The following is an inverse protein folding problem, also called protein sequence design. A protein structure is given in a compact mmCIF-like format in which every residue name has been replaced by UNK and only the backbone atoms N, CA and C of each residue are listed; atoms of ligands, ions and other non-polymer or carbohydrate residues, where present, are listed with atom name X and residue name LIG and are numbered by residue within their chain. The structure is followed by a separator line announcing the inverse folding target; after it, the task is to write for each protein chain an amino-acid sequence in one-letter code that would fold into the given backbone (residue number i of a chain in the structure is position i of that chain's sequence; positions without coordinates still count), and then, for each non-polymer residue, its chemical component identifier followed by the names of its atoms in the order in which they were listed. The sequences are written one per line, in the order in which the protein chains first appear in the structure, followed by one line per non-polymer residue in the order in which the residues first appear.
data_IF_195418551282
#
_entry.id   IF_195418551282
#
_cell.length_a   1.000
_cell.length_b   1.000
_cell.length_c   1.000
_cell.angle_alpha   90.00
_cell.angle_beta   90.00
_cell.angle_gamma   90.00
#
_symmetry.space_group_name_H-M   'P 1'
#
loop_
_entity.id
_entity.type
_entity.pdbx_description
1 polymer ?
#
# COMPACT_ATOMS: atom_id res chain seq x y z
N UNK A 1 -31.03 6.88 -1.31
CA UNK A 1 -30.64 7.15 0.44
C UNK A 1 -30.20 5.85 0.49
N UNK A 2 -29.05 5.37 0.27
CA UNK A 2 -28.48 4.07 1.07
C UNK A 2 -27.55 4.77 2.12
N UNK A 3 -28.20 4.65 3.50
CA UNK A 3 -27.86 4.96 4.70
C UNK A 3 -26.45 4.37 5.13
N UNK A 4 -26.22 5.08 6.38
CA UNK A 4 -25.10 4.43 7.10
C UNK A 4 -24.98 3.17 7.77
N UNK A 5 -25.93 2.69 7.50
CA UNK A 5 -26.87 1.33 7.53
C UNK A 5 -26.28 0.48 6.14
N UNK A 6 -26.23 0.88 5.41
CA UNK A 6 -24.83 -0.35 4.38
C UNK A 6 -23.58 -0.54 4.88
N UNK A 7 -22.75 0.53 5.14
CA UNK A 7 -21.24 0.43 6.09
C UNK A 7 -21.45 -0.53 6.68
N UNK A 8 -22.16 -0.49 7.96
CA UNK A 8 -22.21 -1.16 8.83
C UNK A 8 -22.63 -2.48 8.73
N UNK A 9 -22.99 -2.74 7.04
CA UNK A 9 -23.39 -4.01 6.63
C UNK A 9 -22.96 -4.67 5.93
N UNK A 10 -21.80 -3.68 4.84
CA UNK A 10 -20.48 -4.36 4.60
C UNK A 10 -19.45 -4.65 5.25
N UNK A 11 -18.78 -3.94 6.81
CA UNK A 11 -18.01 -3.90 7.23
C UNK A 11 -18.28 -4.99 8.22
N UNK A 12 -19.57 -5.31 8.15
CA UNK A 12 -19.58 -6.81 9.17
C UNK A 12 -19.71 -7.94 8.54
N UNK A 13 -20.34 -8.05 7.38
CA UNK A 13 -20.23 -8.96 5.99
C UNK A 13 -19.11 -9.63 5.59
N UNK A 14 -18.04 -8.34 5.54
CA UNK A 14 -16.75 -8.62 5.30
C UNK A 14 -15.79 -9.45 6.04
N UNK A 15 -16.19 -9.03 7.40
CA UNK A 15 -15.73 -9.61 9.01
C UNK A 15 -16.60 -10.78 9.44
N UNK A 16 -17.69 -11.15 8.93
CA UNK A 16 -18.26 -11.98 8.85
C UNK A 16 -17.91 -13.66 7.78
N UNK A 17 -17.61 -12.66 6.48
CA UNK A 17 -17.17 -13.93 5.36
C UNK A 17 -15.50 -14.34 5.73
N UNK A 18 -14.97 -12.89 6.47
CA UNK A 18 -13.28 -13.19 6.67
C UNK A 18 -13.56 -14.44 7.30
N UNK A 19 -14.26 -14.16 8.95
CA UNK A 19 -14.13 -15.09 10.14
C UNK A 19 -14.82 -16.51 9.45
N UNK A 20 -15.51 -16.45 8.95
CA UNK A 20 -16.20 -17.80 8.56
C UNK A 20 -14.84 -18.82 7.71
N UNK A 21 -13.86 -17.73 6.69
CA UNK A 21 -13.07 -18.37 6.42
C UNK A 21 -11.87 -18.28 6.61
N UNK A 22 -11.66 -17.64 7.77
CA UNK A 22 -10.22 -17.27 8.42
C UNK A 22 -9.62 -18.94 8.87
N UNK A 23 -10.34 -20.14 8.17
CA UNK A 23 -9.53 -21.24 8.15
C UNK A 23 -9.01 -21.88 6.85
N UNK A 24 -9.22 -20.43 6.21
CA UNK A 24 -9.06 -21.37 5.22
C UNK A 24 -7.82 -19.88 4.57
N UNK A 25 -7.23 -18.95 4.75
CA UNK A 25 -6.49 -18.08 4.76
C UNK A 25 -5.21 -18.45 5.24
N UNK A 26 -4.66 -19.03 6.03
CA UNK A 26 -3.34 -19.57 6.12
C UNK A 26 -2.36 -20.06 4.95
N UNK A 27 -3.13 -20.23 4.01
CA UNK A 27 -1.61 -20.92 2.22
C UNK A 27 -2.43 -20.18 1.53
N UNK A 28 -1.67 -20.59 0.35
CA UNK A 28 -1.69 -19.82 -1.01
C UNK A 28 -3.21 -19.77 -1.66
N UNK A 29 -4.02 -20.85 -1.26
CA UNK A 29 -5.33 -20.76 -1.95
C UNK A 29 -6.17 -19.64 -1.49
N UNK A 30 -5.96 -18.92 -0.11
CA UNK A 30 -6.92 -18.36 0.52
C UNK A 30 -6.59 -17.08 0.18
N UNK A 31 -5.05 -16.71 -0.38
CA UNK A 31 -5.20 -15.38 -1.36
C UNK A 31 -6.21 -15.05 -2.86
N UNK A 32 -5.81 -16.39 -3.37
CA UNK A 32 -6.72 -16.42 -4.39
C UNK A 32 -7.99 -16.25 -4.45
N UNK A 33 -8.55 -16.94 -3.33
CA UNK A 33 -9.82 -17.22 -2.64
C UNK A 33 -10.57 -15.50 -2.57
N UNK A 34 -9.26 -14.44 -1.88
CA UNK A 34 -9.83 -13.68 -1.47
C UNK A 34 -9.70 -12.48 -2.45
N UNK A 35 -8.97 -12.60 -3.26
CA UNK A 35 -8.54 -11.94 -4.82
C UNK A 35 -10.28 -12.42 -5.41
N UNK A 36 -10.64 -13.80 -5.52
CA UNK A 36 -11.99 -13.78 -6.19
C UNK A 36 -13.10 -13.32 -5.59
N UNK A 37 -13.27 -13.16 -3.97
CA UNK A 37 -14.44 -12.84 -3.35
C UNK A 37 -13.85 -11.37 -3.04
N UNK A 38 -13.04 -10.81 -3.55
CA UNK A 38 -12.97 -9.27 -3.59
C UNK A 38 -13.34 -8.30 -4.75
N UNK A 39 -13.69 -9.36 -6.25
CA UNK A 39 -13.81 -9.43 -7.23
C UNK A 39 -15.54 -9.54 -7.31
N UNK A 40 -16.03 -11.24 -6.99
CA UNK A 40 -17.50 -10.93 -6.12
C UNK A 40 -18.33 -9.68 -6.25
N UNK A 41 -17.49 -9.42 -4.82
CA UNK A 41 -18.16 -8.42 -3.99
C UNK A 41 -18.14 -6.69 -4.38
N UNK A 42 -16.83 -6.46 -5.40
CA UNK A 42 -16.82 -5.26 -5.96
C UNK A 42 -18.00 -5.58 -7.29
N UNK A 43 -17.87 -6.49 -7.56
CA UNK A 43 -19.38 -6.72 -8.75
C UNK A 43 -20.61 -6.74 -8.00
N UNK A 44 -21.00 -6.97 -7.14
CA UNK A 44 -22.21 -6.87 -6.56
C UNK A 44 -21.80 -5.46 -5.78
N UNK A 45 -21.43 -4.46 -4.94
CA UNK A 45 -21.16 -3.32 -4.85
C UNK A 45 -21.37 -2.47 -6.33
N UNK A 46 -21.28 -2.55 -7.47
CA UNK A 46 -20.51 -1.40 -8.27
C UNK A 46 -21.84 -2.20 -9.10
N UNK A 47 -22.64 -3.14 -9.39
CA UNK A 47 -23.63 -3.59 -10.42
C UNK A 47 -24.75 -2.77 -9.97
N UNK A 48 -25.87 -2.36 -11.36
CA UNK A 48 -27.11 -1.73 -11.35
C UNK A 48 -28.17 -2.63 -11.19
N UNK A 49 -27.86 -4.03 -10.81
CA UNK A 49 -28.82 -4.76 -10.61
C UNK A 49 -30.19 -5.09 -9.24
N UNK A 50 -31.39 -4.90 -9.62
CA UNK A 50 -31.95 -5.31 -8.67
C UNK A 50 -31.75 -6.40 -7.37
N UNK A 51 -31.18 -7.39 -8.23
CA UNK A 51 -30.48 -8.46 -7.47
C UNK A 51 -29.67 -8.00 -6.23
N UNK A 52 -28.61 -7.12 -6.55
CA UNK A 52 -28.10 -6.35 -5.55
C UNK A 52 -28.92 -6.05 -4.37
N UNK A 53 -29.73 -5.09 -4.24
CA UNK A 53 -30.92 -4.71 -3.40
C UNK A 53 -31.73 -5.85 -3.08
N UNK A 54 -32.09 -7.00 -3.43
CA UNK A 54 -32.25 -8.07 -3.37
C UNK A 54 -31.31 -9.29 -2.31
N UNK A 55 -29.70 -8.97 -2.63
CA UNK A 55 -29.14 -9.75 -1.97
C UNK A 55 -28.64 -8.63 -0.46
N UNK A 56 -28.91 -7.78 -0.58
CA UNK A 56 -28.73 -6.58 0.63
C UNK A 56 -29.85 -6.87 1.63
N UNK A 57 -31.10 -7.40 1.15
CA UNK A 57 -32.40 -7.28 1.81
C UNK A 57 -32.02 -8.76 2.39
N UNK A 58 -31.58 -9.87 1.87
CA UNK A 58 -32.01 -11.08 2.54
C UNK A 58 -30.13 -11.40 3.57
N UNK A 59 -29.36 -10.54 3.16
CA UNK A 59 -28.30 -10.24 4.23
C UNK A 59 -28.67 -9.36 5.15
N UNK A 60 -29.58 -8.90 5.26
CA UNK A 60 -30.60 -7.97 6.21
C UNK A 60 -31.60 -8.94 7.49
N UNK A 61 -32.02 -9.48 6.60
CA UNK A 61 -32.83 -10.62 6.66
C UNK A 61 -32.25 -11.89 8.00
N UNK A 62 -30.73 -12.32 7.17
CA UNK A 62 -29.90 -12.94 8.18
C UNK A 62 -29.78 -12.36 9.18
N UNK A 63 -29.14 -11.40 9.42
CA UNK A 63 -28.68 -10.48 10.67
C UNK A 63 -29.92 -10.73 11.74
N UNK A 64 -31.23 -10.41 11.10
CA UNK A 64 -32.19 -10.47 11.96
C UNK A 64 -32.46 -11.90 12.75
N UNK A 65 -32.42 -12.78 11.92
CA UNK A 65 -32.49 -13.94 11.98
C UNK A 65 -31.43 -14.46 12.91
N UNK A 66 -30.23 -14.24 12.80
CA UNK A 66 -28.73 -14.93 13.44
C UNK A 66 -29.46 -14.08 15.36
N UNK A 67 -29.76 -13.45 15.61
CA UNK A 67 -29.82 -12.88 17.14
C UNK A 67 -28.67 -12.13 17.31
N UNK A 68 -28.08 -11.39 16.59
CA UNK A 68 -26.73 -10.88 16.65
C UNK A 68 -27.41 -9.19 17.67
N UNK A 69 -27.22 -9.14 18.79
CA UNK A 69 -27.69 -8.17 19.95
C UNK A 69 -26.15 -7.58 19.70
N UNK A 70 -26.00 -6.09 19.61
CA UNK A 70 -25.02 -5.49 19.79
C UNK A 70 -25.22 -4.93 21.30
N UNK A 71 -24.12 -5.99 22.09
CA UNK A 71 -24.11 -5.49 23.68
C UNK A 71 -22.37 -4.67 23.41
N UNK A 72 -22.52 -3.66 23.03
CA UNK A 72 -21.97 -2.32 23.45
C UNK A 72 -22.53 -1.50 24.67
N UNK A 73 -22.72 -1.98 25.95
CA UNK A 73 -23.40 -1.13 26.79
C UNK A 73 -22.11 -0.44 27.82
N UNK A 74 -22.03 0.70 27.35
CA UNK A 74 -21.33 1.71 28.37
C UNK A 74 -21.49 1.01 29.89
N UNK A 75 -20.27 1.13 30.51
CA UNK A 75 -20.32 1.40 32.06
C UNK A 75 -19.43 -0.36 33.14
N UNK A 76 -18.10 0.20 32.90
CA UNK A 76 -17.58 -0.22 34.21
C UNK A 76 -16.33 0.49 34.56
N UNK A 77 -16.51 1.78 34.77
CA UNK A 77 -15.46 2.83 35.43
C UNK A 77 -15.47 2.36 37.07
N UNK A 78 -15.58 1.55 37.86
CA UNK A 78 -14.67 1.04 39.09
C UNK A 78 -13.92 1.94 39.49
N UNK A 79 -13.88 3.15 40.40
CA UNK A 79 -12.22 3.87 40.89
C UNK A 79 -12.33 2.52 42.05
N UNK A 80 -10.91 2.29 42.71
CA UNK A 80 -10.17 1.87 44.12
C UNK A 80 -9.15 2.57 44.14
N UNK A 81 -9.42 3.12 45.36
CA UNK A 81 -7.50 4.10 45.70
C UNK A 81 -6.22 3.34 45.58
N UNK A 82 -5.63 4.05 45.45
CA UNK A 82 -4.11 3.93 45.79
C UNK A 82 -3.90 5.03 45.92
N UNK A 83 -3.44 5.49 47.19
CA UNK A 83 -2.86 7.17 48.19
C UNK A 83 -1.94 5.80 48.05
N UNK A 84 -0.73 5.99 48.82
CA UNK A 84 0.63 6.19 49.52
C UNK A 84 1.71 4.90 48.82
N UNK A 85 2.74 5.18 48.17
CA UNK A 85 3.95 4.94 49.28
C UNK A 85 5.33 5.85 48.32
N UNK A 86 5.51 7.26 48.84
CA UNK A 86 6.91 7.97 48.46
C UNK A 86 7.53 7.04 49.67
N UNK A 87 8.66 6.65 49.10
CA UNK A 87 10.42 6.97 49.60
C UNK A 87 11.21 5.81 48.78
N UNK A 88 12.16 6.21 48.01
CA UNK A 88 14.05 6.18 48.31
C UNK A 88 14.69 6.46 46.99
N UNK A 89 14.79 7.73 46.89
CA UNK A 89 16.15 7.72 46.04
C UNK A 89 17.17 8.72 47.02
N UNK A 90 17.89 7.91 47.65
CA UNK A 90 19.38 8.58 47.70
C UNK A 90 20.26 7.69 47.80
N UNK A 91 21.38 8.35 46.63
CA UNK A 91 22.95 8.04 46.91
C UNK A 91 23.66 7.12 47.70
N UNK A 92 24.47 6.23 46.89
CA UNK A 92 25.90 6.00 47.23
C UNK A 92 26.97 6.29 45.95
N UNK A 93 27.76 6.64 45.72
CA UNK A 93 29.15 6.52 44.97
C UNK A 93 29.89 5.93 45.90
N UNK A 94 30.83 4.83 45.32
CA UNK A 94 32.28 5.18 45.69
C UNK A 94 32.37 4.12 44.79
N UNK A 95 34.30 4.16 43.91
CA UNK A 95 35.49 3.87 43.46
C UNK A 95 36.21 3.11 44.35
N UNK A 96 37.24 2.09 44.31
CA UNK A 96 38.50 2.16 43.91
C UNK A 96 38.66 1.11 42.99
N UNK A 97 39.05 1.05 42.06
CA UNK A 97 40.42 1.06 41.86
C UNK A 97 41.40 -0.33 41.57
N UNK A 98 41.23 -1.39 40.92
CA UNK A 98 42.78 -1.75 41.19
C UNK A 98 43.15 -2.49 39.92
N UNK A 99 44.54 -1.91 39.27
CA UNK A 99 45.14 -2.94 38.31
C UNK A 99 45.73 -4.16 38.50
N UNK A 100 45.84 -4.90 37.23
CA UNK A 100 47.13 -5.02 36.70
C UNK A 100 46.94 -6.30 35.58
N UNK A 101 48.17 -5.97 35.01
CA UNK A 101 48.94 -7.17 34.23
C UNK A 101 48.53 -7.33 32.56
N UNK A 102 49.23 -7.54 32.16
CA UNK A 102 49.12 -8.07 30.45
C UNK A 102 49.84 -9.55 30.56
N UNK A 103 48.90 -10.43 29.56
CA UNK A 103 49.88 -11.23 28.84
C UNK A 103 49.75 -11.27 27.25
N UNK A 104 50.73 -10.87 26.80
CA UNK A 104 51.33 -11.20 25.38
C UNK A 104 51.63 -12.29 24.92
N UNK A 105 50.62 -12.83 23.94
CA UNK A 105 50.81 -14.35 23.21
C UNK A 105 50.65 -14.32 21.64
N UNK A 106 51.46 -14.62 20.97
CA UNK A 106 52.07 -14.51 19.93
C UNK A 106 51.41 -14.83 18.51
N UNK A 107 51.42 -14.65 17.46
CA UNK A 107 51.62 -14.83 16.30
C UNK A 107 50.69 -16.70 15.74
N UNK A 108 49.77 -16.70 14.70
CA UNK A 108 49.75 -17.09 14.08
C UNK A 108 49.36 -16.64 12.53
N UNK A 109 49.79 -16.19 11.43
CA UNK A 109 49.80 -16.49 9.89
C UNK A 109 48.94 -17.08 9.51
N UNK A 110 47.69 -16.26 8.51
CA UNK A 110 47.61 -17.72 7.55
C UNK A 110 45.83 -16.63 7.08
N UNK A 111 45.93 -16.87 5.16
CA UNK A 111 46.63 -15.98 4.38
C UNK A 111 46.03 -14.81 3.85
N UNK A 112 46.27 -14.60 2.68
CA UNK A 112 45.57 -13.47 1.77
C UNK A 112 44.43 -14.05 1.01
N UNK A 113 43.07 -13.70 1.07
CA UNK A 113 41.78 -14.04 0.03
C UNK A 113 42.20 -13.47 -1.68
N UNK A 114 42.22 -15.11 -2.08
CA UNK A 114 42.57 -14.92 -3.70
C UNK A 114 41.37 -14.11 -4.06
N UNK A 115 41.17 -13.31 -5.62
CA UNK A 115 39.87 -12.65 -5.80
C UNK A 115 39.14 -13.81 -6.70
N UNK A 116 37.88 -14.59 -6.59
CA UNK A 116 37.37 -15.06 -7.43
C UNK A 116 36.36 -15.72 -6.54
N UNK A 117 35.17 -15.01 -5.87
CA UNK A 117 33.79 -15.42 -5.49
C UNK A 117 32.95 -14.16 -5.36
N UNK A 118 32.10 -14.00 -6.21
CA UNK A 118 31.31 -12.71 -5.97
C UNK A 118 30.09 -13.47 -5.43
N UNK A 119 30.30 -13.65 -3.93
CA UNK A 119 30.10 -14.12 -2.46
C UNK A 119 28.61 -12.68 -2.56
N UNK A 120 27.36 -12.47 -2.81
CA UNK A 120 26.51 -11.51 -2.21
C UNK A 120 26.37 -11.85 -0.98
N UNK A 121 27.20 -11.16 -0.23
CA UNK A 121 26.65 -11.30 1.26
C UNK A 121 25.42 -10.82 1.30
N UNK A 122 23.99 -11.83 1.48
CA UNK A 122 23.13 -11.05 1.56
C UNK A 122 22.89 -10.34 3.30
N UNK A 123 22.78 -9.61 3.39
CA UNK A 123 22.84 -8.45 4.63
C UNK A 123 21.37 -8.74 5.23
N UNK A 124 21.05 -8.95 6.62
CA UNK A 124 20.12 -9.53 7.46
C UNK A 124 19.58 -8.20 8.02
N UNK A 125 18.63 -7.75 8.07
CA UNK A 125 17.46 -6.20 8.41
C UNK A 125 16.57 -6.84 9.12
N UNK A 126 16.07 -5.99 9.88
CA UNK A 126 15.00 -5.92 11.10
C UNK A 126 14.26 -4.44 10.72
N UNK A 127 12.77 -5.20 10.78
CA UNK A 127 11.55 -4.03 10.21
C UNK A 127 12.03 -2.99 11.41
N UNK A 128 12.23 -3.17 12.10
CA UNK A 128 12.16 -2.22 13.82
C UNK A 128 13.08 -1.09 13.56
N UNK A 129 13.84 -1.46 13.20
CA UNK A 129 15.33 -0.65 13.13
C UNK A 129 14.96 0.53 11.64
N UNK A 130 14.93 0.05 10.64
CA UNK A 130 13.68 0.45 9.51
C UNK A 130 12.90 1.56 9.54
N UNK A 131 11.91 1.38 10.72
CA UNK A 131 10.86 2.01 10.91
C UNK A 131 11.50 3.49 12.00
N UNK A 132 12.12 3.06 13.09
CA UNK A 132 13.10 4.16 13.96
C UNK A 132 13.92 4.99 13.03
N UNK A 133 14.41 4.39 12.11
CA UNK A 133 15.59 5.26 11.12
C UNK A 133 14.47 6.04 10.29
N UNK A 134 13.60 5.41 9.36
CA UNK A 134 12.74 5.93 8.47
C UNK A 134 11.70 7.09 9.56
N UNK A 135 11.59 7.06 10.45
CA UNK A 135 10.59 8.05 11.57
C UNK A 135 10.21 9.37 11.20
N UNK A 136 11.39 9.96 10.53
CA UNK A 136 11.00 11.49 9.86
C UNK A 136 10.88 11.71 8.56
N UNK A 137 10.75 10.76 7.81
CA UNK A 137 9.62 10.99 6.69
C UNK A 137 8.47 10.99 7.30
N UNK A 138 7.83 10.79 8.51
CA UNK A 138 6.22 10.92 8.59
C UNK A 138 6.06 12.43 8.58
N UNK A 139 6.90 13.18 9.21
CA UNK A 139 6.67 14.60 8.80
C UNK A 139 6.73 15.33 7.63
N UNK A 140 7.11 14.66 6.81
CA UNK A 140 6.48 15.43 5.27
C UNK A 140 5.30 14.55 4.85
N UNK A 141 5.03 13.60 5.04
CA UNK A 141 3.30 12.96 4.78
C UNK A 141 2.38 13.48 5.31
N UNK A 142 1.68 14.41 4.43
CA UNK A 142 0.51 15.30 4.76
C UNK A 142 -0.61 14.98 4.74
N UNK A 143 -1.03 13.47 4.00
CA UNK A 143 -2.59 13.17 3.35
C UNK A 143 -2.28 11.75 4.56
N UNK A 144 -2.64 11.70 5.08
CA UNK A 144 -3.61 10.55 6.24
C UNK A 144 -4.42 9.60 5.17
N UNK A 145 -3.94 8.57 4.72
CA UNK A 145 -4.41 8.14 3.19
C UNK A 145 -5.65 7.06 3.98
N UNK A 146 -5.98 6.87 5.07
CA UNK A 146 -6.67 6.60 6.16
C UNK A 146 -8.09 6.97 6.12
N UNK A 147 -7.68 8.53 7.01
CA UNK A 147 -8.65 9.71 7.64
C UNK A 147 -9.31 9.72 6.08
N UNK A 148 -8.54 9.86 4.43
CA UNK A 148 -9.31 10.15 3.83
C UNK A 148 -10.00 8.82 3.38
N UNK A 149 -9.59 7.57 3.15
CA UNK A 149 -10.67 6.42 2.86
C UNK A 149 -11.48 6.61 3.59
N UNK A 150 -11.83 6.96 4.96
CA UNK A 150 -12.41 6.53 6.12
C UNK A 150 -13.74 7.66 5.55
N UNK A 151 -13.40 9.27 5.41
CA UNK A 151 -14.08 10.27 5.40
C UNK A 151 -14.59 10.77 4.01
N UNK A 152 -14.59 9.59 2.84
CA UNK A 152 -15.15 9.76 1.86
C UNK A 152 -16.81 9.12 1.98
N UNK A 153 -17.66 10.07 1.76
CA UNK A 153 -19.12 9.83 1.89
C UNK A 153 -19.40 8.71 0.51
N UNK A 154 -19.74 7.67 1.21
CA UNK A 154 -20.23 6.38 0.82
C UNK A 154 -21.21 6.80 -0.42
N UNK A 155 -21.07 7.00 -1.33
CA UNK A 155 -21.72 7.28 -2.68
C UNK A 155 -21.21 5.72 -3.78
N UNK A 156 -22.26 5.05 -3.80
CA UNK A 156 -21.70 3.75 -4.82
C UNK A 156 -21.28 3.94 -6.21
N UNK A 157 -20.08 4.00 -6.41
CA UNK A 157 -19.70 4.52 -7.28
C UNK A 157 -20.12 3.21 -8.48
N UNK A 158 -20.95 4.03 -9.52
CA UNK A 158 -21.55 2.92 -10.72
C UNK A 158 -20.27 2.91 -11.54
N UNK A 159 -19.86 1.78 -11.76
CA UNK A 159 -19.10 1.63 -12.98
C UNK A 159 -19.85 0.92 -13.88
N UNK A 160 -19.65 1.01 -15.25
CA UNK A 160 -20.21 0.17 -16.34
C UNK A 160 -19.30 -1.68 -16.18
N UNK A 161 -20.38 -2.40 -16.49
CA UNK A 161 -20.02 -3.81 -16.10
C UNK A 161 -18.64 -4.17 -17.19
N UNK A 162 -18.87 -3.58 -17.90
CA UNK A 162 -17.36 -4.22 -18.72
C UNK A 162 -15.85 -3.55 -17.99
N UNK A 163 -15.84 -2.55 -17.03
CA UNK A 163 -15.16 -2.58 -16.32
C UNK A 163 -15.64 -2.93 -14.64
N UNK A 164 -16.01 -3.35 -14.45
CA UNK A 164 -16.57 -4.59 -13.22
C UNK A 164 -15.59 -5.87 -13.89
N UNK A 165 -16.14 -6.14 -15.29
CA UNK A 165 -15.53 -7.24 -15.81
C UNK A 165 -13.98 -7.11 -15.72
N UNK A 166 -13.31 -6.30 -16.06
CA UNK A 166 -11.97 -5.68 -16.04
C UNK A 166 -11.23 -5.74 -14.89
N UNK A 167 -11.96 -5.36 -13.80
CA UNK A 167 -11.69 -4.93 -12.66
C UNK A 167 -11.30 -6.71 -11.92
N UNK A 168 -12.57 -7.46 -11.88
CA UNK A 168 -12.43 -8.79 -11.83
C UNK A 168 -11.39 -9.49 -12.40
N UNK A 169 -11.56 -9.52 -13.81
CA UNK A 169 -10.42 -10.40 -14.25
C UNK A 169 -9.16 -9.95 -13.98
N UNK A 170 -8.48 -8.90 -13.90
CA UNK A 170 -7.41 -8.19 -13.43
C UNK A 170 -7.02 -8.63 -11.45
N UNK A 171 -8.00 -8.19 -10.61
CA UNK A 171 -7.66 -8.75 -9.79
C UNK A 171 -7.47 -10.28 -9.80
N UNK A 172 -8.15 -11.15 -10.23
CA UNK A 172 -8.26 -12.99 -10.32
C UNK A 172 -6.91 -13.22 -10.59
N UNK A 173 -6.64 -12.39 -11.82
CA UNK A 173 -5.17 -13.24 -12.21
C UNK A 173 -4.16 -13.63 -11.42
N UNK A 174 -3.57 -14.26 -11.78
CA UNK A 174 -2.03 -14.29 -10.82
C UNK A 174 -0.75 -13.93 -11.54
N UNK A 175 -1.21 -13.26 -12.20
CA UNK A 175 0.21 -12.23 -13.26
C UNK A 175 0.02 -10.73 -12.37
N UNK A 176 1.49 -10.49 -11.75
CA UNK A 176 2.30 -9.00 -11.48
C UNK A 176 1.55 -8.13 -13.01
N UNK A 177 0.72 -7.52 -12.23
CA UNK A 177 0.01 -6.22 -13.68
C UNK A 177 -0.09 -5.06 -13.21
N UNK A 178 0.11 -4.54 -14.03
CA UNK A 178 -1.17 -2.39 -13.77
C UNK A 178 -2.05 -2.70 -14.17
N UNK A 179 -3.12 -1.94 -13.57
CA UNK A 179 -4.47 -1.58 -13.75
C UNK A 179 -4.85 -0.25 -14.19
N UNK A 180 -4.88 0.66 -15.16
CA UNK A 180 -5.61 2.03 -14.97
C UNK A 180 -6.75 2.06 -15.20
N UNK A 181 -7.67 2.34 -14.41
CA UNK A 181 -9.33 2.88 -14.46
C UNK A 181 -9.39 4.55 -14.75
N UNK A 182 -9.39 4.90 -15.78
CA UNK A 182 -9.50 6.76 -15.87
C UNK A 182 -11.07 6.77 -16.37
N UNK A 183 -11.66 7.83 -15.56
CA UNK A 183 -13.17 8.45 -15.90
C UNK A 183 -12.75 9.48 -16.99
N UNK A 184 -13.85 9.89 -17.71
CA UNK A 184 -13.59 11.13 -18.65
C UNK A 184 -14.28 12.23 -17.42
N UNK A 185 -13.31 13.02 -17.59
CA UNK A 185 -13.54 14.68 -16.92
C UNK A 185 -14.45 14.61 -15.70
N UNK A 186 -13.71 14.22 -14.66
CA UNK A 186 -14.31 14.36 -13.06
C UNK A 186 -14.06 15.63 -12.64
N UNK A 187 -15.02 16.57 -12.94
CA UNK A 187 -14.84 17.87 -12.71
C UNK A 187 -14.23 18.28 -10.70
N UNK A 188 -14.79 17.45 -10.02
CA UNK A 188 -14.71 17.23 -9.05
C UNK A 188 -13.63 16.33 -8.27
N UNK A 189 -12.56 16.45 -7.35
CA UNK A 189 -12.15 15.51 -6.59
C UNK A 189 -12.49 15.81 -5.36
N UNK A 190 -12.45 14.42 -4.48
CA UNK A 190 -12.48 13.14 -4.72
C UNK A 190 -13.62 12.75 -5.81
N UNK A 191 -13.19 11.76 -6.78
CA UNK A 191 -13.68 11.57 -8.28
C UNK A 191 -14.25 9.95 -7.63
N UNK A 192 -15.60 9.29 -8.31
CA UNK A 192 -16.15 8.38 -8.02
C UNK A 192 -15.38 7.49 -8.10
N UNK A 193 -14.02 7.63 -9.13
CA UNK A 193 -13.52 6.60 -8.51
C UNK A 193 -12.59 6.54 -7.63
N UNK A 194 -12.11 7.00 -6.97
CA UNK A 194 -11.20 7.94 -5.57
C UNK A 194 -12.20 6.56 -4.92
N UNK A 195 -14.23 6.82 -4.67
CA UNK A 195 -14.48 5.52 -3.67
C UNK A 195 -14.46 4.34 -4.32
N UNK A 196 -14.11 3.79 -5.68
CA UNK A 196 -13.48 2.81 -6.10
C UNK A 196 -12.67 2.22 -5.24
N UNK A 197 -11.29 3.00 -5.43
CA UNK A 197 -10.35 2.59 -5.17
C UNK A 197 -10.06 2.45 -3.62
N UNK A 198 -10.86 3.29 -2.67
CA UNK A 198 -11.40 3.32 -1.42
C UNK A 198 -11.78 2.03 -0.89
N UNK A 199 -12.27 1.07 -1.55
CA UNK A 199 -13.39 0.18 -1.56
C UNK A 199 -11.97 -0.69 -1.15
N UNK A 200 -11.04 -0.52 -2.58
CA UNK A 200 -10.38 -1.91 -3.07
C UNK A 200 -9.69 -2.05 -2.20
N UNK A 201 -8.92 -1.28 -1.38
CA UNK A 201 -8.16 -0.65 -0.25
C UNK A 201 -8.75 -1.41 1.31
N UNK A 202 -10.24 -1.15 1.80
CA UNK A 202 -10.73 -1.42 2.64
C UNK A 202 -11.00 -2.63 2.71
N UNK A 203 -10.84 -3.45 1.46
CA UNK A 203 -11.22 -4.98 1.19
C UNK A 203 -10.14 -5.68 1.21
N UNK A 204 -9.21 -5.34 0.79
CA UNK A 204 -7.80 -5.90 0.89
C UNK A 204 -7.35 -6.00 2.23
N UNK A 205 -7.48 -5.42 2.87
CA UNK A 205 -7.23 -4.82 4.45
C UNK A 205 -8.03 -6.04 5.53
N UNK A 206 -9.48 -5.97 4.80
CA UNK A 206 -10.56 -6.83 5.68
C UNK A 206 -9.74 -8.25 5.37
N UNK A 207 -9.60 -8.61 4.49
CA UNK A 207 -8.86 -9.96 3.97
C UNK A 207 -7.20 -10.26 4.27
N UNK A 208 -6.76 -9.16 5.15
CA UNK A 208 -5.68 -9.30 5.35
C UNK A 208 -4.52 -9.26 3.93
N UNK A 209 -4.54 -9.18 3.42
CA UNK A 209 -3.88 -8.67 2.37
C UNK A 209 -2.38 -7.50 2.62
N UNK A 210 -1.61 -7.54 2.05
CA UNK A 210 0.11 -6.64 2.22
C UNK A 210 -0.93 -5.35 0.61
N UNK A 211 -1.67 -4.17 1.33
CA UNK A 211 -1.64 -3.26 0.62
C UNK A 211 -0.76 -1.80 0.82
N UNK A 212 -0.36 -1.36 -0.05
CA UNK A 212 -0.10 0.17 -0.28
C UNK A 212 -1.01 0.76 -0.43
N UNK A 213 -1.41 1.95 -0.11
CA UNK A 213 -2.53 3.15 -0.76
C UNK A 213 -1.98 4.40 -0.93
N UNK A 214 -2.04 5.37 -1.93
CA UNK A 214 -2.00 6.61 -2.13
C UNK A 214 -2.91 7.29 -2.76
N UNK A 215 -3.75 8.20 -2.03
CA UNK A 215 -4.56 9.19 -2.71
C UNK A 215 -3.78 10.47 -2.88
N UNK A 216 -3.40 10.84 -3.97
CA UNK A 216 -2.79 12.15 -4.43
C UNK A 216 -4.06 13.86 -4.31
N UNK A 217 -3.71 14.21 -3.34
CA UNK A 217 -4.55 15.53 -3.49
C UNK A 217 -3.57 16.58 -4.67
N UNK A 218 -4.24 17.56 -4.41
CA UNK A 218 -3.64 18.68 -5.55
C UNK A 218 -2.62 19.69 -5.22
N UNK A 219 -1.25 19.86 -5.79
CA UNK A 219 -0.65 20.58 -5.12
C UNK A 219 -0.95 21.80 -4.44
N UNK A 220 -2.14 22.37 -4.90
CA UNK A 220 -2.72 23.75 -3.92
C UNK A 220 -2.78 23.38 -2.75
N UNK A 221 -3.27 22.07 -2.13
CA UNK A 221 -3.77 21.88 -0.88
C UNK A 221 -2.48 21.50 0.30
N UNK A 222 -1.30 21.74 -0.72
CA UNK A 222 0.09 21.58 0.23
C UNK A 222 0.39 23.01 1.11
N UNK A 223 1.03 22.70 2.66
CA UNK A 223 0.80 23.65 2.99
C UNK A 223 2.50 24.40 2.52
N UNK A 224 1.99 25.92 2.83
CA UNK A 224 3.15 26.61 2.80
C UNK A 224 3.47 27.16 1.06
N UNK A 225 4.96 28.07 0.74
CA UNK A 225 6.01 28.19 0.13
C UNK A 225 5.18 29.07 -1.33
N UNK A 226 5.95 28.89 -2.70
CA UNK A 226 5.67 28.90 -3.74
C UNK A 226 5.20 27.90 -4.26
N UNK A 227 4.85 28.20 -5.69
CA UNK A 227 4.02 27.01 -6.12
C UNK A 227 5.09 25.55 -6.74
N UNK A 228 6.23 25.90 -7.09
CA UNK A 228 7.04 24.76 -6.98
C UNK A 228 7.53 24.25 -5.85
N UNK A 229 8.00 24.80 -4.57
CA UNK A 229 7.89 24.25 -3.56
C UNK A 229 6.46 23.19 -2.90
N UNK A 230 5.32 23.81 -3.44
CA UNK A 230 4.11 22.77 -3.33
C UNK A 230 3.78 21.63 -3.84
N UNK A 231 4.70 21.95 -5.10
CA UNK A 231 4.64 20.59 -5.68
C UNK A 231 5.59 19.92 -6.17
N UNK A 232 6.90 20.13 -5.21
CA UNK A 232 7.78 19.19 -4.82
C UNK A 232 7.04 18.88 -3.53
N UNK A 233 6.87 19.22 -2.65
CA UNK A 233 6.42 18.62 -1.29
C UNK A 233 5.01 17.25 -1.68
N UNK A 234 4.66 17.59 -2.60
CA UNK A 234 3.19 16.40 -3.23
C UNK A 234 4.09 15.63 -3.68
N UNK A 235 4.93 15.52 -4.84
CA UNK A 235 5.49 14.16 -5.01
C UNK A 235 6.96 13.45 -3.94
N UNK A 236 7.06 14.27 -2.99
CA UNK A 236 7.71 14.24 -2.04
C UNK A 236 7.16 13.31 -0.93
N UNK A 237 5.60 13.57 -0.67
CA UNK A 237 4.68 12.77 0.06
C UNK A 237 3.96 11.71 -0.86
N UNK A 238 3.92 11.64 -1.57
CA UNK A 238 3.99 10.29 -2.54
C UNK A 238 5.38 9.09 -2.47
N UNK A 239 6.13 9.49 -2.88
CA UNK A 239 7.32 8.62 -2.79
C UNK A 239 8.23 8.33 -0.91
N UNK A 240 7.54 9.34 -0.08
CA UNK A 240 7.83 8.77 1.24
C UNK A 240 6.64 8.21 1.76
N UNK A 241 5.04 8.60 1.73
CA UNK A 241 3.76 7.74 1.72
C UNK A 241 4.58 6.43 1.53
N UNK A 242 4.70 5.96 -0.02
CA UNK A 242 5.15 4.46 -0.26
C UNK A 242 6.22 3.94 0.57
N UNK A 243 7.21 4.59 0.74
CA UNK A 243 8.49 3.90 1.27
C UNK A 243 7.82 3.40 2.84
N UNK A 244 7.10 4.50 3.75
CA UNK A 244 7.09 4.08 4.76
C UNK A 244 6.05 3.03 4.97
N UNK A 245 4.89 2.59 3.96
CA UNK A 245 3.88 2.10 3.82
C UNK A 245 4.66 0.32 3.70
N UNK A 246 5.67 0.43 2.40
CA UNK A 246 6.73 -0.93 2.08
C UNK A 246 7.44 -0.70 3.33
N UNK A 247 8.11 -0.56 3.89
CA UNK A 247 8.50 -0.70 5.04
C UNK A 247 7.90 -1.51 6.86
N UNK A 248 6.44 -0.79 6.88
CA UNK A 248 5.44 -1.49 7.49
C UNK A 248 5.33 -2.60 7.22
N UNK A 249 5.10 -3.03 6.04
CA UNK A 249 4.70 -4.24 5.18
C UNK A 249 5.52 -5.35 5.14
N UNK A 250 7.27 -4.83 5.70
CA UNK A 250 8.05 -5.98 5.28
C UNK A 250 8.32 -6.64 6.64
N UNK A 251 8.53 -8.42 6.30
CA UNK A 251 8.55 -9.30 7.95
C UNK A 251 9.28 -8.51 8.70
N UNK A 252 9.33 -8.92 10.18
CA UNK A 252 10.45 -9.00 10.84
C UNK A 252 11.50 -9.03 10.85
N UNK A 253 11.94 -10.07 10.38
CA UNK A 253 13.44 -9.30 9.77
C UNK A 253 13.33 -10.27 7.80
N UNK A 254 14.26 -9.69 7.18
CA UNK A 254 14.12 -9.69 6.06
C UNK A 254 15.44 -9.86 5.13
N UNK A 255 15.99 -10.39 4.25
CA UNK A 255 17.25 -9.96 3.53
C UNK A 255 17.09 -9.34 2.02
N UNK A 256 17.94 -8.47 1.63
CA UNK A 256 18.30 -7.82 0.61
C UNK A 256 19.26 -8.63 -0.29
N UNK A 257 19.00 -8.57 -1.46
CA UNK A 257 19.45 -9.27 -2.78
C UNK A 257 20.51 -7.82 -2.89
N UNK A 258 21.49 -8.33 -3.32
CA UNK A 258 22.49 -7.42 -3.75
C UNK A 258 23.05 -6.20 -2.89
N UNK A 259 24.25 -5.63 -3.96
CA UNK A 259 24.68 -4.56 -3.13
C UNK A 259 24.02 -3.29 -2.17
N UNK A 260 22.91 -3.27 -1.74
CA UNK A 260 21.79 -2.49 -1.37
C UNK A 260 22.46 -1.88 0.26
N UNK A 261 22.94 -0.99 0.27
CA UNK A 261 23.56 -1.10 1.60
C UNK A 261 21.85 0.00 2.61
N UNK A 262 21.37 -0.66 3.36
CA UNK A 262 20.03 -0.03 4.37
C UNK A 262 20.60 0.33 5.45
N UNK A 263 21.28 1.36 5.09
CA UNK A 263 22.17 1.92 6.31
C UNK A 263 21.40 2.95 7.35
N UNK A 264 21.30 3.19 8.68
CA UNK A 264 20.31 4.18 9.18
C UNK A 264 20.92 5.90 8.60
N UNK A 265 21.84 5.78 7.92
CA UNK A 265 22.72 7.17 7.60
C UNK A 265 22.29 7.14 6.53
N UNK A 266 21.94 6.86 5.54
CA UNK A 266 21.18 6.70 4.15
C UNK A 266 19.83 7.10 4.45
N UNK A 267 19.12 6.35 5.10
CA UNK A 267 17.45 6.86 5.99
C UNK A 267 17.47 8.21 6.53
N UNK A 268 18.52 8.41 6.79
CA UNK A 268 18.56 9.91 7.80
C UNK A 268 19.50 10.39 6.65
N UNK A 269 19.81 10.88 5.26
CA UNK A 269 20.05 11.56 4.47
C UNK A 269 18.90 11.79 3.48
N UNK A 270 17.71 10.92 3.79
CA UNK A 270 16.95 11.37 3.52
C UNK A 270 15.95 12.58 3.98
N UNK A 271 16.62 13.48 5.55
CA UNK A 271 16.05 14.34 5.79
C UNK A 271 16.38 15.81 4.90
N UNK A 272 17.45 15.87 3.76
CA UNK A 272 17.80 17.09 3.34
C UNK A 272 17.32 17.55 1.58
N UNK A 273 16.09 17.30 1.69
CA UNK A 273 14.55 17.44 1.14
C UNK A 273 14.49 18.77 -0.26
N UNK A 274 15.69 19.60 -0.67
CA UNK A 274 15.88 20.24 -2.11
C UNK A 274 16.73 19.05 -2.89
N UNK A 275 17.43 18.73 -2.50
CA UNK A 275 18.42 17.83 -2.99
C UNK A 275 18.04 16.69 -3.81
N UNK A 276 18.48 16.60 -5.34
CA UNK A 276 18.42 15.26 -6.01
C UNK A 276 19.15 14.28 -5.66
N UNK A 277 20.08 14.16 -4.70
CA UNK A 277 20.63 12.91 -3.90
C UNK A 277 19.50 12.40 -2.96
N UNK A 278 18.83 13.40 -2.58
CA UNK A 278 18.27 12.71 -1.27
C UNK A 278 17.02 12.15 -2.17
N UNK A 279 16.53 12.51 -3.01
CA UNK A 279 15.53 11.70 -4.21
C UNK A 279 15.76 10.90 -4.70
N UNK A 280 16.88 10.64 -5.31
CA UNK A 280 18.02 9.33 -5.74
C UNK A 280 17.89 8.43 -4.88
N UNK A 281 17.89 8.73 -3.56
CA UNK A 281 18.29 7.46 -2.35
C UNK A 281 17.14 7.02 -1.91
N UNK A 282 16.24 7.83 -2.07
CA UNK A 282 14.84 7.29 -1.58
C UNK A 282 14.45 6.27 -2.68
N UNK A 283 14.40 6.51 -4.01
CA UNK A 283 14.14 5.82 -5.15
C UNK A 283 14.50 4.85 -4.87
N UNK A 284 16.26 4.30 -4.78
CA UNK A 284 16.98 3.33 -4.72
C UNK A 284 16.18 2.24 -3.37
N UNK A 285 15.94 3.12 -2.55
CA UNK A 285 15.78 2.18 -1.10
C UNK A 285 13.95 1.72 -1.61
N UNK A 286 13.35 2.66 -2.11
CA UNK A 286 11.96 1.79 -2.74
C UNK A 286 12.13 0.69 -3.66
N UNK A 287 13.11 0.57 -4.80
CA UNK A 287 13.58 -0.54 -5.58
C UNK A 287 14.32 -1.39 -5.01
N UNK A 288 14.79 -1.75 -3.71
CA UNK A 288 15.77 -2.63 -3.25
C UNK A 288 14.81 -2.96 -1.96
N UNK A 289 13.66 -1.97 -1.73
CA UNK A 289 12.82 -3.08 -0.26
C UNK A 289 11.87 -3.71 -0.92
N UNK A 290 10.93 -3.49 -2.23
CA UNK A 290 10.00 -3.66 -2.65
C UNK A 290 9.69 -5.39 -3.15
N UNK A 291 11.35 -5.96 -3.37
CA UNK A 291 11.37 -7.02 -3.82
C UNK A 291 10.89 -7.90 -2.33
N UNK A 292 11.39 -7.35 -1.04
CA UNK A 292 11.31 -7.87 0.20
C UNK A 292 9.51 -7.84 0.69
N UNK A 293 9.09 -7.15 0.27
CA UNK A 293 7.53 -7.10 1.19
C UNK A 293 6.49 -8.40 0.41
N UNK A 294 6.34 -8.45 1.59
CA UNK A 294 5.50 -10.49 1.61
C UNK A 294 4.13 -10.14 0.39
N UNK A 295 4.44 -10.92 -0.16
CA UNK A 295 3.73 -11.38 -1.85
C UNK A 295 2.67 -12.00 -1.41
N UNK A 296 1.46 -11.85 -1.75
CA UNK A 296 0.93 -11.21 -2.53
C UNK A 296 0.99 -9.46 -1.84
N UNK A 297 1.19 -8.61 -2.85
CA UNK A 297 0.33 -7.30 -2.55
C UNK A 297 -0.02 -6.38 -3.38
N UNK A 298 -0.94 -5.44 -3.07
CA UNK A 298 -1.96 -4.98 -3.69
C UNK A 298 -1.58 -3.24 -3.37
N UNK A 299 -1.00 -2.41 -5.04
CA UNK A 299 -0.95 -0.43 -4.40
C UNK A 299 -1.93 -0.41 -4.96
N UNK A 300 -2.63 0.77 -4.71
CA UNK A 300 -3.48 1.51 -4.81
C UNK A 300 -3.54 3.20 -5.47
N UNK A 301 -3.33 3.56 -6.13
CA UNK A 301 -2.84 5.16 -6.40
C UNK A 301 -3.95 5.85 -7.17
N UNK A 302 -4.32 6.49 -6.24
CA UNK A 302 -5.51 7.30 -6.92
C UNK A 302 -5.00 9.00 -6.95
N UNK A 303 -5.49 9.36 -7.74
CA UNK A 303 -5.40 11.19 -8.55
C UNK A 303 -4.01 11.34 -8.88
N UNK A 304 -2.84 10.23 -9.60
CA UNK A 304 -2.04 10.87 -9.57
C UNK A 304 -1.51 11.72 -11.22
N UNK A 305 -2.78 11.96 -11.90
CA UNK A 305 -3.13 13.40 -13.14
C UNK A 305 -2.44 14.59 -12.39
N UNK A 306 -2.99 14.53 -10.89
CA UNK A 306 -2.80 15.59 -10.03
C UNK A 306 -1.26 16.13 -10.30
N UNK A 307 -0.40 14.63 -10.17
CA UNK A 307 1.27 15.42 -10.29
C UNK A 307 1.15 15.63 -12.12
N UNK A 308 0.72 15.48 -13.08
CA UNK A 308 1.18 16.01 -14.53
C UNK A 308 1.41 16.82 -14.69
N UNK A 309 0.80 18.38 -13.98
CA UNK A 309 0.72 19.64 -14.34
C UNK A 309 1.72 20.17 -13.23
N UNK A 310 2.33 19.79 -12.60
CA UNK A 310 3.61 20.34 -12.36
C UNK A 310 4.93 20.30 -12.91
N UNK A 311 5.66 20.93 -12.59
CA UNK A 311 7.16 21.41 -12.59
C UNK A 311 8.06 19.70 -12.58
N UNK A 312 7.51 18.75 -11.90
CA UNK A 312 8.15 18.25 -11.19
C UNK A 312 7.28 16.86 -11.77
N UNK A 313 6.55 16.76 -12.53
CA UNK A 313 5.86 15.47 -13.35
C UNK A 313 6.91 14.39 -13.65
N UNK A 314 8.10 14.71 -13.73
CA UNK A 314 9.33 13.40 -14.65
C UNK A 314 9.36 12.94 -12.78
N UNK A 315 9.74 13.51 -11.86
CA UNK A 315 9.82 12.72 -10.70
C UNK A 315 8.43 11.91 -10.16
N UNK A 316 7.32 12.35 -10.09
CA UNK A 316 6.73 11.08 -10.55
C UNK A 316 6.45 9.83 -11.13
N UNK A 317 6.88 10.25 -12.99
CA UNK A 317 7.53 9.02 -13.57
C UNK A 317 8.62 8.20 -12.75
N UNK A 318 9.23 8.66 -12.45
CA UNK A 318 10.31 7.70 -11.93
C UNK A 318 9.99 7.10 -10.56
N UNK A 319 8.86 7.37 -9.76
CA UNK A 319 8.83 6.42 -9.28
C UNK A 319 7.87 5.46 -9.42
N UNK A 320 7.27 5.36 -10.66
CA UNK A 320 6.25 4.66 -11.07
C UNK A 320 6.99 3.75 -11.94
N UNK A 321 8.16 4.34 -12.35
CA UNK A 321 9.26 3.19 -12.90
C UNK A 321 9.45 2.15 -12.35
N UNK A 322 9.91 2.66 -11.31
CA UNK A 322 10.73 1.47 -9.78
C UNK A 322 9.58 0.73 -9.18
N UNK A 323 8.06 1.26 -9.64
CA UNK A 323 7.04 -0.02 -9.74
C UNK A 323 6.94 -0.97 -10.49
N UNK A 324 6.91 -0.34 -12.02
CA UNK A 324 6.97 -1.34 -13.07
C UNK A 324 8.19 -2.11 -13.20
N UNK A 325 9.50 -1.78 -12.87
CA UNK A 325 10.31 -2.74 -12.81
C UNK A 325 10.54 -3.86 -11.61
N UNK A 326 9.78 -3.46 -10.60
CA UNK A 326 9.36 -4.40 -9.29
C UNK A 326 8.85 -5.10 -9.91
N UNK A 327 7.32 -4.77 -10.75
CA UNK A 327 6.49 -6.13 -10.98
C UNK A 327 6.95 -6.89 -11.96
N UNK A 328 7.71 -6.55 -13.15
CA UNK A 328 8.54 -7.09 -14.44
C UNK A 328 10.16 -7.59 -14.15
N UNK A 329 10.85 -7.36 -12.97
CA UNK A 329 12.11 -7.96 -12.59
C UNK A 329 12.44 -9.19 -12.48
N UNK A 330 10.33 -9.62 -11.00
CA UNK A 330 10.40 -10.41 -10.85
C UNK A 330 10.07 -11.74 -11.87
N UNK A 331 9.56 -11.40 -13.27
CA UNK A 331 8.69 -12.22 -13.98
C UNK A 331 9.96 -12.84 -15.13
N UNK A 332 10.88 -12.15 -15.16
CA UNK A 332 12.17 -12.48 -16.16
C UNK A 332 13.23 -13.03 -15.80
N UNK A 333 13.56 -13.35 -14.54
CA UNK A 333 14.60 -14.31 -13.21
C UNK A 333 13.62 -15.90 -13.70
N UNK A 334 12.65 -15.66 -13.59
CA UNK A 334 11.80 -17.08 -13.90
C UNK A 334 11.88 -18.24 -15.22
N UNK A 335 12.29 -17.03 -16.12
CA UNK A 335 12.78 -17.99 -17.39
C UNK A 335 14.06 -18.28 -17.55
N UNK A 336 15.14 -18.32 -16.41
CA UNK A 336 16.15 -18.63 -16.83
C UNK A 336 16.92 -19.30 -16.06
N UNK A 337 16.41 -20.30 -14.96
CA UNK A 337 16.21 -21.45 -14.13
C UNK A 337 15.69 -22.17 -14.27
N UNK A 338 15.96 -23.55 -15.48
CA UNK A 338 15.49 -24.86 -15.47
C UNK A 338 16.06 -25.50 -14.17
N UNK A 339 15.62 -25.65 -12.97
CA UNK A 339 15.56 -26.46 -12.02
C UNK A 339 15.40 -26.27 -10.36
N UNK A 340 15.06 -24.99 -10.16
CA UNK A 340 14.26 -24.89 -8.72
C UNK A 340 13.03 -24.04 -8.57
N UNK A 341 12.17 -25.35 -8.24
CA UNK A 341 10.68 -25.14 -7.92
C UNK A 341 10.29 -23.76 -6.96
N UNK A 342 10.50 -22.66 -7.26
CA UNK A 342 10.35 -21.44 -6.27
C UNK A 342 9.94 -20.66 -7.26
N UNK A 343 8.44 -21.03 -7.70
CA UNK A 343 7.93 -19.33 -8.23
C UNK A 343 8.22 -18.45 -7.30
N UNK A 344 8.35 -16.92 -7.92
CA UNK A 344 8.03 -15.95 -7.49
C UNK A 344 6.15 -15.96 -7.18
N UNK A 345 5.64 -16.84 -5.97
CA UNK A 345 4.58 -17.06 -5.74
C UNK A 345 3.38 -16.37 -5.76
N UNK A 346 3.64 -15.01 -5.65
CA UNK A 346 2.34 -14.46 -5.44
C UNK A 346 2.52 -12.80 -6.24
N UNK A 347 1.58 -12.76 -6.63
CA UNK A 347 1.69 -11.46 -7.92
C UNK A 347 1.97 -10.21 -6.61
N UNK A 348 2.15 -9.17 -7.40
CA UNK A 348 2.06 -7.37 -6.71
C UNK A 348 1.30 -7.09 -7.93
N UNK A 349 0.17 -6.25 -7.58
CA UNK A 349 -0.55 -6.05 -8.28
C UNK A 349 -1.06 -4.19 -8.30
N UNK A 350 -1.13 -3.11 -9.36
CA UNK A 350 -1.01 -1.87 -8.77
C UNK A 350 -2.21 -1.48 -9.62
N UNK A 351 -3.04 -0.59 -8.82
CA UNK A 351 -4.26 -0.35 -9.59
C UNK A 351 -3.89 1.51 -9.09
N UNK A 352 -4.75 1.81 -10.56
CA UNK A 352 -4.94 3.23 -10.78
C UNK A 352 -5.99 4.12 -10.86
N UNK A 353 -6.61 5.07 -10.35
CA UNK A 353 -7.46 5.49 -10.70
C UNK A 353 -7.46 7.12 -11.04
N UNK A 354 -8.16 7.73 -12.12
CA UNK A 354 -7.86 9.05 -12.63
C UNK A 354 -9.03 10.13 -12.88
N UNK A 355 -9.21 10.76 -13.26
CA UNK A 355 -9.97 11.96 -13.31
C UNK A 355 -10.55 12.37 -14.45
N UNK A 356 -9.39 11.40 -15.38
CA UNK A 356 -9.14 11.88 -17.14
C UNK A 356 -7.86 11.47 -17.33
N UNK A 357 -7.22 11.95 -18.32
CA UNK A 357 -5.93 11.81 -18.87
C UNK A 357 -5.06 11.74 -17.95
N UNK A 358 -3.98 11.15 -18.17
CA UNK A 358 -2.31 11.18 -17.29
C UNK A 358 -1.82 10.55 -18.01
N UNK A 359 -0.80 11.56 -18.40
CA UNK A 359 0.43 11.99 -19.45
C UNK A 359 1.37 11.03 -18.93
N UNK A 360 1.65 10.35 -17.56
CA UNK A 360 2.73 10.22 -16.94
C UNK A 360 2.70 8.73 -16.76
N UNK A 361 1.28 8.62 -16.57
CA UNK A 361 0.93 7.02 -16.90
C UNK A 361 0.60 6.12 -18.74
N UNK A 362 0.11 7.23 -19.53
CA UNK A 362 0.07 6.69 -20.45
C UNK A 362 2.08 6.78 -21.30
N UNK A 363 2.91 7.52 -20.56
CA UNK A 363 4.18 7.57 -20.93
C UNK A 363 4.72 5.87 -20.81
N UNK A 364 3.95 5.34 -19.09
CA UNK A 364 4.36 4.37 -18.40
C UNK A 364 3.76 3.47 -19.53
N UNK A 365 2.78 3.30 -20.03
CA UNK A 365 1.66 2.34 -20.83
C UNK A 365 2.78 2.02 -21.89
N UNK A 366 3.23 3.26 -22.47
CA UNK A 366 3.75 3.11 -23.79
C UNK A 366 5.13 2.42 -23.85
N UNK A 367 5.96 2.32 -22.48
CA UNK A 367 6.83 1.61 -22.38
C UNK A 367 6.99 -0.18 -21.62
N UNK A 368 5.94 -0.02 -21.75
CA UNK A 368 5.47 -1.34 -21.63
C UNK A 368 4.69 -2.27 -22.15
N UNK A 369 4.99 -3.57 -21.90
CA UNK A 369 4.22 -4.64 -22.78
C UNK A 369 2.55 -4.96 -22.43
N UNK A 370 1.86 -4.55 -23.42
CA UNK A 370 0.13 -4.37 -23.15
C UNK A 370 -0.19 -5.20 -22.47
N UNK A 371 0.21 -6.68 -22.26
CA UNK A 371 -0.23 -7.71 -21.32
C UNK A 371 -0.14 -7.57 -19.93
N UNK A 372 0.70 -6.87 -20.00
CA UNK A 372 1.36 -5.88 -17.99
C UNK A 372 0.73 -4.91 -17.82
N UNK A 373 -0.03 -3.98 -19.00
CA UNK A 373 -0.36 -2.93 -18.27
C UNK A 373 -2.21 -2.87 -18.92
N UNK A 374 -3.15 -2.75 -18.60
CA UNK A 374 -4.41 -2.26 -18.67
C UNK A 374 -5.07 -0.97 -18.86
N UNK A 375 -5.55 -0.38 -19.61
CA UNK A 375 -6.27 0.90 -19.71
C UNK A 375 -7.75 1.08 -19.74
N UNK A 376 -8.93 1.19 -18.74
CA UNK A 376 -9.89 1.36 -18.88
C UNK A 376 -10.37 2.49 -19.01
N UNK A 377 -11.06 2.99 -19.70
CA UNK A 377 -11.78 4.56 -20.18
C UNK A 377 -13.37 4.31 -19.46
N UNK A 378 -13.70 4.70 -18.05
CA UNK A 378 -15.00 5.09 -17.63
C UNK A 378 -15.87 5.77 -18.32
N UNK A 379 -16.73 5.67 -19.24
CA UNK A 379 -17.61 6.56 -20.23
C UNK A 379 -18.73 6.73 -19.05
N UNK A 380 -18.81 7.85 -19.32
CA UNK A 380 -20.30 8.38 -18.53
C UNK A 380 -21.42 8.35 -19.92
N UNK A 381 -22.09 7.71 -19.57
CA UNK A 381 -23.40 7.18 -20.49
C UNK A 381 -24.35 8.55 -20.44
N UNK A 382 -24.00 9.49 -20.69
CA UNK A 382 -24.94 10.40 -21.09
C UNK A 382 -26.24 10.24 -22.54
N UNK A 383 -25.70 9.00 -23.15
CA UNK A 383 -26.96 8.41 -24.06
C UNK A 383 -27.93 7.93 -23.85
N UNK A 384 -28.17 7.42 -22.61
CA UNK A 384 -29.49 6.94 -22.11
C UNK A 384 -30.68 8.09 -21.44
N UNK A 385 -29.99 9.55 -21.30
CA UNK A 385 -31.12 10.56 -21.02
C UNK A 385 -32.05 10.93 -21.75
N UNK A 386 -31.35 10.95 -22.88
CA UNK A 386 -32.27 11.85 -24.18
C UNK A 386 -32.89 11.19 -24.76
N UNK A 387 -33.17 9.54 -24.48
CA UNK A 387 -34.16 8.84 -25.11
C UNK A 387 -35.44 8.35 -23.86
N UNK A 388 -35.09 8.91 -22.71
CA UNK A 388 -36.57 8.93 -21.94
C UNK A 388 -37.61 10.51 -22.01
N UNK A 389 -36.95 11.05 -22.68
CA UNK A 389 -37.51 12.37 -22.84
C UNK A 389 -38.27 12.45 -24.55
N UNK A 390 -38.35 11.57 -25.07
CA UNK A 390 -38.95 11.70 -26.33
C UNK A 390 -40.61 10.68 -26.65
#
# INVERSE_FOLDING_TARGET
MVTHRGLATLQELSKLIVKQNRLLLDDRTGFYQGLEYLAKILAIMLSEDRRTEQFWRKIALIKQQSGFVSELTDDEITTRDSSEAENNIRVKQAHPVESDTQTVEKRSKQPCPSPNSENHTKELYRRGDLKLWSRRMEDYIIQDNWVFITTLEYQNPRLEPSTISKLQEWVSSPVSAFLWISKDFAINYPSPLSIVSANLVEMAVEMHLSVCAFFCSWPADYPGGSKEEKEYACVRDFLYSLLRQVIDLLPPQFEVEGACDITSERLLALDDLGSKKAWATGLDLLKSLLPCVPQPTLIVLDGIEHLDQTSVANLAAEVLCVLGDAIFKKASDYNSSEGSSSMSKHPMKVFFTTAGDCDTLSALQENMEESRFERVIERHDLKRRQRRSF
#
